data_IF_713416548429
#
_entry.id   IF_713416548429
#
_cell.length_a   1.000
_cell.length_b   1.000
_cell.length_c   1.000
_cell.angle_alpha   90.00
_cell.angle_beta   90.00
_cell.angle_gamma   90.00
#
_symmetry.space_group_name_H-M   'P 1'
#
loop_
_entity.id
_entity.type
_entity.pdbx_description
1 polymer ?
#
# COMPACT_ATOMS: atom_id res chain seq x y z
N UNK A 1 17.90 26.74 32.45
CA UNK A 1 16.89 26.60 31.39
C UNK A 1 15.72 25.49 31.38
N UNK A 2 14.64 26.42 32.12
CA UNK A 2 13.90 25.39 32.74
C UNK A 2 12.54 25.24 30.97
N UNK A 3 12.42 23.67 31.41
CA UNK A 3 12.07 23.26 29.51
C UNK A 3 10.37 22.90 30.21
N UNK A 4 9.77 23.75 29.89
CA UNK A 4 8.16 24.39 30.34
C UNK A 4 7.22 23.40 29.54
N UNK A 5 6.71 22.31 30.02
CA UNK A 5 5.60 21.04 29.32
C UNK A 5 4.20 21.53 29.59
N UNK A 6 3.42 21.84 27.71
CA UNK A 6 2.98 22.22 27.16
C UNK A 6 1.75 21.13 27.02
N UNK A 7 1.00 20.89 28.08
CA UNK A 7 -0.17 20.23 27.76
C UNK A 7 -1.28 20.84 26.70
N UNK A 8 -1.38 19.98 25.31
CA UNK A 8 -3.01 20.35 24.85
C UNK A 8 -3.80 19.00 25.32
N UNK A 9 -5.21 19.32 25.59
CA UNK A 9 -6.34 18.73 25.82
C UNK A 9 -7.47 19.59 25.21
N UNK A 10 -8.12 18.39 24.17
CA UNK A 10 -9.37 19.38 23.93
C UNK A 10 -10.64 17.72 23.91
N UNK A 11 -11.56 17.85 24.05
CA UNK A 11 -12.53 16.70 24.06
C UNK A 11 -13.37 16.99 22.53
N UNK A 12 -12.99 15.81 21.64
CA UNK A 12 -13.78 16.29 20.52
C UNK A 12 -14.81 14.59 19.92
N UNK A 13 -15.57 15.01 19.31
CA UNK A 13 -16.60 14.22 19.00
C UNK A 13 -16.16 13.27 18.13
N UNK A 14 -17.01 12.08 18.70
CA UNK A 14 -16.61 10.62 18.03
C UNK A 14 -17.39 10.73 16.65
N UNK A 15 -16.83 10.64 15.37
CA UNK A 15 -17.45 11.17 14.15
C UNK A 15 -17.71 9.58 13.63
N UNK A 16 -16.97 8.32 13.97
CA UNK A 16 -17.00 7.23 13.43
C UNK A 16 -17.22 6.42 14.05
N UNK A 17 -17.25 4.97 14.35
CA UNK A 17 -16.47 3.69 14.75
C UNK A 17 -16.31 2.33 13.69
N UNK A 18 -15.13 2.00 14.04
CA UNK A 18 -14.97 0.41 13.31
C UNK A 18 -14.13 -0.32 14.07
N UNK A 19 -14.18 -1.48 13.91
CA UNK A 19 -13.61 -2.76 14.14
C UNK A 19 -11.90 -2.28 14.14
N UNK A 20 -11.35 -1.97 12.81
CA UNK A 20 -10.33 -1.34 12.02
C UNK A 20 -10.13 -0.45 11.60
N UNK A 21 -8.89 0.67 12.33
CA UNK A 21 -8.76 2.07 11.46
C UNK A 21 -7.40 2.05 11.22
N UNK A 22 -7.24 1.92 9.84
CA UNK A 22 -6.11 2.15 9.50
C UNK A 22 -5.72 3.64 9.11
N UNK A 23 -4.57 4.34 9.56
CA UNK A 23 -4.21 5.81 9.63
C UNK A 23 -3.04 5.94 8.34
N UNK A 24 -3.27 6.42 7.46
CA UNK A 24 -2.73 6.72 6.28
C UNK A 24 -2.68 5.62 5.03
N UNK A 25 -3.20 6.16 4.19
CA UNK A 25 -3.26 5.75 2.62
C UNK A 25 -2.10 5.22 1.46
N UNK A 26 -0.78 4.84 2.31
CA UNK A 26 0.13 4.43 1.39
C UNK A 26 -0.58 3.11 0.94
N UNK A 27 0.76 2.48 -0.59
CA UNK A 27 0.47 1.29 -0.37
C UNK A 27 0.34 0.02 0.30
N UNK A 28 1.13 -0.13 1.54
CA UNK A 28 0.79 -0.73 2.52
C UNK A 28 -0.62 -0.46 3.70
N UNK A 29 -0.72 1.01 3.67
CA UNK A 29 -2.23 1.28 4.28
C UNK A 29 -3.04 1.21 3.86
N UNK A 30 -3.12 0.61 2.51
CA UNK A 30 -4.06 0.26 1.38
C UNK A 30 -4.57 -1.01 1.74
N UNK A 31 -3.27 -1.85 1.71
CA UNK A 31 -3.49 -3.70 1.77
C UNK A 31 -3.99 -3.65 2.66
N UNK A 32 -3.38 -3.01 3.67
CA UNK A 32 -3.93 -3.80 5.09
C UNK A 32 -5.42 -3.19 5.66
N UNK A 33 -5.91 -2.62 5.08
CA UNK A 33 -7.33 -1.89 5.04
C UNK A 33 -8.31 -2.99 4.44
N UNK A 34 -7.75 -3.29 2.92
CA UNK A 34 -8.69 -4.31 2.40
C UNK A 34 -8.54 -5.48 3.08
N UNK A 35 -7.23 -5.52 3.66
CA UNK A 35 -7.65 -7.29 3.98
C UNK A 35 -8.38 -7.31 5.30
N UNK A 36 -8.10 -6.11 6.04
CA UNK A 36 -9.01 -6.44 7.21
C UNK A 36 -10.64 -6.43 6.97
N UNK A 37 -11.09 -5.64 5.73
CA UNK A 37 -12.17 -5.63 4.80
C UNK A 37 -12.80 -7.28 4.70
N UNK A 38 -10.96 -7.59 3.81
CA UNK A 38 -12.00 -9.06 3.59
C UNK A 38 -12.08 -10.43 4.53
N UNK A 39 -11.48 -9.28 5.45
CA UNK A 39 -11.57 -10.86 7.12
C UNK A 39 -12.85 -10.03 7.42
N UNK A 40 -14.03 -9.46 6.80
CA UNK A 40 -15.27 -9.26 7.72
C UNK A 40 -15.21 -7.64 8.64
N UNK A 41 -14.10 -7.47 8.88
CA UNK A 41 -13.86 -6.37 9.60
C UNK A 41 -14.77 -5.06 9.17
N UNK A 42 -15.20 -4.16 10.32
CA UNK A 42 -15.89 -2.75 10.00
C UNK A 42 -14.67 -1.75 9.79
N UNK A 43 -13.91 -1.42 8.59
CA UNK A 43 -12.96 -1.03 8.57
C UNK A 43 -12.52 0.75 8.08
N UNK A 44 -12.27 1.25 8.57
CA UNK A 44 -11.94 2.71 8.22
C UNK A 44 -10.51 3.03 7.75
N UNK A 45 -10.50 3.44 6.72
CA UNK A 45 -9.03 4.32 5.96
C UNK A 45 -8.88 5.61 6.43
N UNK A 46 -8.03 6.35 6.99
CA UNK A 46 -8.12 7.69 7.34
C UNK A 46 -6.57 8.22 6.39
N UNK A 47 -7.01 8.92 5.26
CA UNK A 47 -5.70 9.80 4.80
C UNK A 47 -6.39 11.25 5.19
N UNK A 48 -5.28 11.82 5.22
CA UNK A 48 -5.03 13.42 5.49
C UNK A 48 -4.67 14.07 4.37
N UNK A 49 -4.05 13.87 3.16
CA UNK A 49 -3.48 14.52 2.22
C UNK A 49 -4.55 14.64 0.98
N UNK A 50 -5.47 14.10 0.83
CA UNK A 50 -6.47 14.05 0.08
C UNK A 50 -6.13 13.20 -1.14
N UNK A 51 -5.14 12.52 -1.21
CA UNK A 51 -4.91 11.40 -1.96
C UNK A 51 -4.16 10.03 -1.77
N UNK A 52 -3.99 8.72 -2.14
CA UNK A 52 -3.92 7.83 -2.03
C UNK A 52 -2.76 7.65 -2.48
N UNK A 53 -1.54 6.83 -1.92
CA UNK A 53 -0.51 6.17 -2.56
C UNK A 53 0.89 6.64 -1.46
N UNK A 54 0.41 7.46 -0.49
CA UNK A 54 1.56 8.27 0.23
C UNK A 54 3.05 8.65 -0.28
N UNK A 55 4.03 8.79 0.01
CA UNK A 55 5.54 8.36 -0.82
C UNK A 55 5.62 8.84 -2.59
N UNK A 56 4.61 7.64 -2.80
CA UNK A 56 4.58 6.78 -4.03
C UNK A 56 4.00 7.68 -4.89
N UNK A 57 3.09 8.66 -4.16
CA UNK A 57 2.28 9.87 -4.89
C UNK A 57 3.03 10.92 -4.18
N UNK A 58 2.57 11.07 -3.23
CA UNK A 58 2.85 12.52 -2.70
C UNK A 58 4.15 13.36 -3.35
N UNK A 59 5.00 12.13 -2.97
CA UNK A 59 6.41 12.21 -2.68
C UNK A 59 7.05 12.08 -4.25
N UNK A 60 6.67 12.15 -4.94
CA UNK A 60 7.33 11.31 -6.36
C UNK A 60 8.08 10.56 -6.46
N UNK A 61 7.67 9.77 -5.49
CA UNK A 61 9.04 8.21 -5.48
C UNK A 61 8.17 7.30 -6.09
N UNK A 62 8.78 7.45 -7.41
CA UNK A 62 8.69 6.41 -8.81
C UNK A 62 9.37 4.88 -8.85
N UNK A 63 10.34 5.09 -7.52
CA UNK A 63 11.07 3.69 -7.58
C UNK A 63 10.37 2.65 -6.55
N UNK A 64 10.39 1.86 -7.39
CA UNK A 64 9.54 0.60 -6.71
C UNK A 64 10.82 -0.64 -6.39
N UNK A 65 11.44 -0.72 -5.63
CA UNK A 65 12.29 -1.99 -5.62
C UNK A 65 11.84 -3.17 -5.55
N UNK A 66 11.94 -3.91 -6.37
CA UNK A 66 12.01 -5.18 -6.37
C UNK A 66 12.95 -6.41 -5.76
N UNK A 67 13.59 -5.69 -4.54
CA UNK A 67 14.48 -6.43 -3.96
C UNK A 67 14.04 -6.76 -2.35
N UNK A 68 14.10 -8.01 -2.54
CA UNK A 68 13.65 -9.01 -1.07
C UNK A 68 11.57 -9.30 -1.29
N UNK A 69 11.21 -9.16 -0.06
CA UNK A 69 10.00 -10.25 -0.08
C UNK A 69 8.73 -9.43 -0.56
N UNK A 70 9.19 -9.28 -2.20
CA UNK A 70 7.98 -8.73 -2.51
C UNK A 70 6.49 -9.68 -3.32
N UNK A 71 5.59 -9.55 -2.42
CA UNK A 71 4.08 -10.18 -1.93
C UNK A 71 2.86 -9.07 -1.83
N UNK A 72 2.12 -9.87 -1.77
CA UNK A 72 0.86 -9.30 -1.96
C UNK A 72 0.23 -8.16 -2.72
N UNK A 73 -0.09 -7.08 -2.09
CA UNK A 73 -0.42 -5.63 -3.19
C UNK A 73 0.96 -4.87 -3.72
N UNK A 74 2.34 -5.53 -3.30
CA UNK A 74 3.00 -4.49 -3.60
C UNK A 74 3.83 -5.65 -4.57
N UNK A 75 3.30 -6.92 -5.24
CA UNK A 75 3.51 -7.73 -6.19
C UNK A 75 2.95 -7.11 -7.26
N UNK A 76 1.68 -6.77 -6.60
CA UNK A 76 0.34 -6.26 -8.05
C UNK A 76 1.12 -5.19 -8.18
N UNK A 77 1.14 -4.12 -7.73
CA UNK A 77 1.63 -3.13 -8.05
C UNK A 77 3.04 -3.13 -8.77
N UNK A 78 4.24 -3.37 -8.59
CA UNK A 78 5.03 -4.23 -9.76
C UNK A 78 4.79 -4.81 -10.89
N UNK A 79 3.93 -5.50 -10.43
CA UNK A 79 3.26 -6.45 -11.83
C UNK A 79 2.68 -5.48 -12.45
N UNK A 80 1.82 -4.45 -12.38
CA UNK A 80 1.32 -3.52 -13.32
C UNK A 80 2.37 -1.90 -13.66
N UNK A 81 3.25 -1.60 -12.97
CA UNK A 81 4.39 -1.11 -13.26
C UNK A 81 5.32 -1.40 -14.03
N UNK A 82 6.19 -2.38 -13.65
CA UNK A 82 6.90 -2.91 -14.83
C UNK A 82 6.76 -3.52 -16.04
N UNK A 83 5.23 -3.93 -16.58
CA UNK A 83 5.38 -4.41 -18.09
C UNK A 83 5.54 -4.04 -19.08
N UNK A 84 5.46 -2.10 -18.64
CA UNK A 84 5.13 -1.48 -19.77
C UNK A 84 6.47 -0.28 -19.78
N UNK A 85 7.12 -0.29 -18.52
CA UNK A 85 8.31 0.70 -18.56
C UNK A 85 9.74 -0.26 -19.32
N UNK A 86 9.56 -1.22 -19.96
CA UNK A 86 10.13 -1.42 -21.28
C UNK A 86 10.07 -1.62 -22.24
N UNK A 87 10.97 -1.00 -23.36
CA UNK A 87 10.91 -0.81 -24.65
C UNK A 87 10.74 -2.34 -25.60
N UNK A 88 9.57 -2.69 -26.58
CA UNK A 88 8.76 -3.79 -26.77
C UNK A 88 9.64 -5.01 -27.52
N UNK A 89 11.09 -4.72 -27.65
CA UNK A 89 12.28 -5.46 -28.21
C UNK A 89 13.04 -6.18 -26.49
N UNK A 90 12.39 -5.27 -25.18
CA UNK A 90 13.37 -6.07 -23.88
C UNK A 90 12.42 -7.53 -23.68
N UNK A 91 13.33 -8.72 -23.32
CA UNK A 91 13.42 -9.86 -23.15
C UNK A 91 12.10 -9.95 -22.14
N UNK A 92 11.60 -9.26 -21.21
CA UNK A 92 10.66 -9.20 -20.55
C UNK A 92 9.04 -9.38 -20.87
N UNK A 93 8.95 -8.07 -21.99
CA UNK A 93 7.97 -8.13 -22.51
C UNK A 93 7.23 -9.52 -22.94
N UNK A 94 8.13 -10.78 -23.30
CA UNK A 94 7.30 -11.91 -23.49
C UNK A 94 6.71 -13.42 -22.56
N UNK A 95 6.40 -12.39 -21.68
CA UNK A 95 5.74 -13.70 -20.76
C UNK A 95 4.85 -13.04 -19.95
N UNK A 96 3.45 -12.82 -20.27
CA UNK A 96 2.25 -12.71 -19.39
C UNK A 96 1.55 -14.28 -19.70
N UNK A 97 1.75 -15.08 -18.51
CA UNK A 97 0.51 -16.15 -18.35
C UNK A 97 0.78 -16.33 -16.53
N UNK A 98 0.22 -15.12 -16.02
CA UNK A 98 -0.37 -14.74 -14.33
C UNK A 98 -1.14 -16.05 -14.38
N UNK A 99 -0.96 -16.98 -13.59
CA UNK A 99 -1.84 -17.94 -13.39
C UNK A 99 -2.68 -17.74 -12.29
N UNK A 100 -4.15 -17.57 -12.21
CA UNK A 100 -5.02 -17.07 -11.03
C UNK A 100 -4.78 -17.19 -9.87
N UNK A 101 -4.00 -17.45 -9.18
CA UNK A 101 -3.71 -18.49 -8.10
C UNK A 101 -2.21 -18.75 -7.22
N UNK A 102 -2.23 -17.75 -6.13
CA UNK A 102 -0.75 -18.02 -5.76
C UNK A 102 -0.11 -19.05 -4.71
N UNK A 103 0.56 -19.81 -5.82
CA UNK A 103 1.47 -20.61 -6.10
C UNK A 103 2.59 -20.59 -6.48
N UNK A 104 3.93 -20.60 -6.33
CA UNK A 104 5.29 -20.61 -7.21
C UNK A 104 5.43 -21.87 -6.95
N UNK A 105 5.40 -22.73 -8.20
CA UNK A 105 6.13 -23.70 -8.39
C UNK A 105 7.47 -23.25 -9.00
N UNK A 106 8.76 -24.27 -8.25
CA UNK A 106 9.79 -23.45 -9.14
C UNK A 106 9.67 -24.56 -10.91
N UNK A 107 10.37 -23.72 -11.62
CA UNK A 107 10.75 -24.01 -12.82
C UNK A 107 11.72 -24.32 -12.80
N UNK A 108 11.44 -25.61 -13.27
CA UNK A 108 12.21 -26.78 -13.61
C UNK A 108 13.47 -25.97 -14.11
#
# INVERSE_FOLDING_TARGET
MSIKEITMQRIVPVHATADVIVVGGSPAGTAAAISAARSGCKTILLEHSGQLGGMSTLGNVSVFMGVGNVTGIYREMIGEFFPAALPSSHPGHARRRIHPIGCLRRAD
#
